data_IF_015747993305
#
_entry.id   IF_015747993305
#
_cell.length_a   1.000
_cell.length_b   1.000
_cell.length_c   1.000
_cell.angle_alpha   90.00
_cell.angle_beta   90.00
_cell.angle_gamma   90.00
#
_symmetry.space_group_name_H-M   'P 1'
#
loop_
_entity.id
_entity.type
_entity.pdbx_description
1 polymer ?
#
# COMPACT_ATOMS: atom_id res chain seq x y z
N UNK A 1 -9.88 1.48 -22.36
CA UNK A 1 -10.26 1.61 -21.47
C UNK A 1 -9.17 1.70 -20.58
N UNK A 2 -9.37 2.70 -19.49
CA UNK A 2 -8.90 3.20 -18.43
C UNK A 2 -7.89 2.52 -17.98
N UNK A 3 -6.55 2.61 -17.95
CA UNK A 3 -5.77 2.09 -16.89
C UNK A 3 -5.67 1.74 -15.47
N UNK A 4 -5.84 0.52 -15.36
CA UNK A 4 -6.79 0.04 -13.60
C UNK A 4 -5.78 0.25 -12.71
N UNK A 5 -4.52 0.95 -13.22
CA UNK A 5 -3.16 1.24 -12.44
C UNK A 5 -2.74 2.44 -12.81
N UNK A 6 -2.36 3.52 -12.33
CA UNK A 6 -1.49 4.77 -12.71
C UNK A 6 -0.07 4.49 -11.58
N UNK A 7 1.10 4.49 -12.28
CA UNK A 7 2.35 4.93 -11.76
C UNK A 7 2.66 5.98 -10.84
N UNK A 8 2.66 6.17 -9.42
CA UNK A 8 2.65 7.26 -8.87
C UNK A 8 4.70 6.95 -8.30
N UNK A 9 4.98 7.97 -8.52
CA UNK A 9 6.78 8.24 -7.50
C UNK A 9 6.59 8.98 -6.40
N UNK A 10 6.73 8.28 -5.31
CA UNK A 10 7.01 8.71 -4.05
C UNK A 10 8.34 8.58 -2.99
N UNK A 11 8.49 9.41 -2.31
CA UNK A 11 9.44 9.13 -1.55
C UNK A 11 9.13 8.51 -0.56
N UNK A 12 10.08 7.79 0.02
CA UNK A 12 9.45 6.67 1.38
C UNK A 12 11.19 6.74 1.81
N UNK A 13 11.52 6.41 3.50
CA UNK A 13 12.69 6.96 4.17
C UNK A 13 13.24 5.28 3.93
N UNK A 14 14.17 5.13 3.65
CA UNK A 14 15.06 3.84 3.19
C UNK A 14 15.06 2.52 4.59
N UNK A 15 14.67 2.60 5.45
CA UNK A 15 14.48 1.51 6.54
C UNK A 15 13.29 1.26 6.28
N UNK A 16 11.84 1.78 5.83
CA UNK A 16 10.41 1.54 5.29
C UNK A 16 10.25 0.80 3.90
N UNK A 17 11.46 1.32 3.46
CA UNK A 17 11.50 0.52 1.93
C UNK A 17 11.86 -0.66 1.88
N UNK A 18 12.87 -0.93 2.87
CA UNK A 18 13.63 -2.20 3.28
C UNK A 18 12.78 -3.16 4.18
N UNK A 19 11.83 -2.69 4.99
CA UNK A 19 11.07 -3.53 5.72
C UNK A 19 9.53 -3.64 4.55
N UNK A 20 8.91 -2.99 3.85
CA UNK A 20 8.29 -3.30 2.91
C UNK A 20 8.65 -4.23 2.21
N UNK A 21 9.73 -4.46 1.49
CA UNK A 21 10.44 -5.33 0.61
C UNK A 21 10.43 -6.77 1.73
N UNK A 22 11.05 -6.61 2.45
CA UNK A 22 11.08 -7.86 3.69
C UNK A 22 9.26 -8.63 3.49
N UNK A 23 8.59 -7.66 3.68
CA UNK A 23 7.34 -7.87 3.58
C UNK A 23 6.24 -8.34 2.65
N UNK A 24 6.85 -7.96 1.54
CA UNK A 24 6.15 -8.64 0.08
C UNK A 24 6.54 -9.72 -0.41
N UNK A 25 7.90 -9.95 0.20
CA UNK A 25 8.54 -11.70 -0.64
C UNK A 25 7.99 -12.50 -0.02
N UNK A 26 7.89 -12.23 1.60
CA UNK A 26 6.98 -13.08 2.85
C UNK A 26 5.47 -13.24 2.24
N UNK A 27 5.05 -12.66 0.99
CA UNK A 27 3.64 -12.48 0.59
C UNK A 27 3.60 -13.16 -0.64
N UNK A 28 4.51 -13.18 -1.09
CA UNK A 28 5.17 -13.55 -2.69
C UNK A 28 4.32 -12.95 -3.55
N UNK A 29 4.82 -11.19 -3.01
CA UNK A 29 3.73 -9.99 -3.98
C UNK A 29 5.45 -9.26 -4.24
N UNK A 30 4.75 -8.30 -5.19
CA UNK A 30 5.40 -6.97 -5.84
C UNK A 30 5.53 -6.14 -4.66
N UNK A 31 6.73 -5.32 -4.83
CA UNK A 31 6.86 -3.91 -3.64
C UNK A 31 5.60 -2.95 -3.87
N UNK A 32 4.87 -2.99 -4.97
CA UNK A 32 3.92 -2.07 -5.23
C UNK A 32 2.66 -2.88 -5.18
N UNK A 33 2.56 -3.94 -5.24
CA UNK A 33 1.05 -4.86 -4.73
C UNK A 33 0.90 -4.56 -3.55
N UNK A 34 2.21 -4.93 -2.78
CA UNK A 34 1.73 -4.92 -1.11
C UNK A 34 1.87 -3.71 -0.77
N UNK A 35 2.15 -2.58 -1.07
CA UNK A 35 1.83 -0.55 -0.44
C UNK A 35 0.47 -0.87 -0.56
N UNK A 36 -0.03 -1.05 -2.31
CA UNK A 36 -1.40 -1.21 -2.25
C UNK A 36 -2.34 -1.82 -1.71
N UNK A 37 -1.90 -3.27 -1.32
CA UNK A 37 -2.74 -3.73 -0.37
C UNK A 37 -2.84 -3.01 1.51
N UNK A 38 -1.77 -2.33 1.89
CA UNK A 38 -1.92 -1.68 2.89
C UNK A 38 -2.49 -0.54 3.06
N UNK A 39 -2.36 0.17 1.76
CA UNK A 39 -3.04 1.93 1.85
C UNK A 39 -4.41 1.21 1.97
N UNK A 40 -5.18 0.54 1.14
CA UNK A 40 -6.30 0.26 0.71
C UNK A 40 -7.13 -0.35 1.97
N UNK A 41 -6.15 -1.32 2.89
CA UNK A 41 -6.98 -1.43 4.30
C UNK A 41 -7.08 -0.26 5.40
N UNK A 42 -5.76 0.78 4.98
CA UNK A 42 -5.91 1.54 5.88
C UNK A 42 -7.12 2.97 5.48
N UNK A 43 -7.00 3.06 4.10
CA UNK A 43 -8.21 3.92 3.89
C UNK A 43 -9.81 3.26 4.29
N UNK A 44 -9.72 2.17 4.11
CA UNK A 44 -11.19 1.26 4.90
C UNK A 44 -11.10 1.61 6.38
N UNK A 45 -10.18 1.48 7.15
CA UNK A 45 -9.78 1.74 8.51
C UNK A 45 -10.10 3.33 8.79
N UNK A 46 -10.08 4.07 7.86
CA UNK A 46 -10.11 5.91 8.41
C UNK A 46 -11.83 6.04 7.93
N UNK A 47 -12.56 5.12 6.44
CA UNK A 47 -13.82 5.47 6.39
C UNK A 47 -14.71 4.64 7.70
N UNK A 48 -14.22 3.37 8.18
CA UNK A 48 -14.77 2.92 9.03
C UNK A 48 -15.05 3.40 10.32
N UNK A 49 -13.65 4.55 10.60
CA UNK A 49 -14.18 5.37 11.66
C UNK A 49 -14.72 6.49 11.80
N UNK A 50 -14.82 7.07 10.28
CA UNK A 50 -15.66 8.46 9.86
C UNK A 50 -17.42 8.10 9.70
N UNK A 51 -17.59 6.71 9.88
CA UNK A 51 -19.00 6.50 9.20
C UNK A 51 -19.42 6.35 10.97
N UNK A 52 -18.84 6.26 11.75
CA UNK A 52 -18.88 5.44 13.16
C UNK A 52 -19.11 7.20 14.04
N UNK A 53 -19.15 8.27 13.56
CA UNK A 53 -19.59 9.40 14.25
C UNK A 53 -20.59 10.14 13.90
#
# INVERSE_FOLDING_TARGET
MKPLKEKVSMTLDSDIIERIKELAEKDDRSFSQYVNLVLRRHLEKIEESTKSQ
#
